data_IF_876142578748
#
_entry.id   IF_876142578748
#
_cell.length_a   1.000
_cell.length_b   1.000
_cell.length_c   1.000
_cell.angle_alpha   90.00
_cell.angle_beta   90.00
_cell.angle_gamma   90.00
#
_symmetry.space_group_name_H-M   'P 1'
#
loop_
_entity.id
_entity.type
_entity.pdbx_description
1 polymer ?
#
# COMPACT_ATOMS: atom_id res chain seq x y z
N UNK A 1 33.28 19.88 -14.94
CA UNK A 1 32.87 20.01 -13.41
C UNK A 1 32.58 18.39 -12.79
N UNK A 2 33.89 17.99 -12.26
CA UNK A 2 33.93 17.22 -11.21
C UNK A 2 34.38 17.21 -9.79
N UNK A 3 34.42 18.19 -9.62
CA UNK A 3 34.40 18.91 -8.06
C UNK A 3 33.50 18.70 -7.21
N UNK A 4 32.04 18.44 -7.16
CA UNK A 4 31.01 18.09 -6.08
C UNK A 4 31.16 16.67 -5.72
N UNK A 5 31.92 15.79 -6.32
CA UNK A 5 31.89 14.45 -6.17
C UNK A 5 32.92 14.31 -5.12
N UNK A 6 33.95 14.60 -4.97
CA UNK A 6 35.24 14.96 -4.40
C UNK A 6 34.94 14.92 -3.08
N UNK A 7 34.07 15.98 -2.53
CA UNK A 7 34.00 16.32 -1.29
C UNK A 7 33.12 15.17 -0.59
N UNK A 8 32.50 13.94 -1.44
CA UNK A 8 31.73 12.61 -0.41
C UNK A 8 33.11 11.84 -0.29
N UNK A 9 34.38 11.59 -0.75
CA UNK A 9 35.39 11.22 -0.37
C UNK A 9 35.98 10.74 -1.66
N UNK A 10 37.10 10.02 -1.75
CA UNK A 10 37.62 9.42 -2.75
C UNK A 10 36.97 8.06 -3.54
N UNK A 11 36.94 7.96 -4.68
CA UNK A 11 36.09 7.31 -5.02
C UNK A 11 36.85 6.55 -5.65
N UNK A 12 37.30 5.35 -6.51
CA UNK A 12 38.24 4.82 -7.34
C UNK A 12 37.73 5.04 -8.93
N UNK A 13 36.07 5.12 -9.03
CA UNK A 13 35.36 5.48 -10.12
C UNK A 13 35.66 6.96 -10.67
N UNK A 14 35.89 7.88 -9.86
CA UNK A 14 36.29 9.19 -9.97
C UNK A 14 37.38 9.58 -10.96
N UNK A 15 38.50 8.54 -10.23
CA UNK A 15 39.93 8.80 -10.75
C UNK A 15 39.74 8.05 -11.91
N UNK A 16 39.13 6.88 -12.08
CA UNK A 16 39.46 6.12 -13.77
C UNK A 16 38.40 7.49 -14.71
N UNK A 17 37.42 8.42 -14.71
CA UNK A 17 36.47 8.73 -15.26
C UNK A 17 37.21 9.94 -15.51
N UNK A 18 38.76 10.81 -14.73
CA UNK A 18 38.78 12.06 -14.69
C UNK A 18 40.01 11.58 -15.87
N UNK A 19 40.58 11.12 -16.20
CA UNK A 19 41.03 10.42 -17.10
C UNK A 19 41.06 10.66 -18.52
N UNK A 20 39.64 11.39 -18.71
CA UNK A 20 39.36 11.56 -20.16
C UNK A 20 39.11 10.01 -20.92
N UNK A 21 38.82 9.13 -20.31
CA UNK A 21 38.30 7.79 -20.92
C UNK A 21 37.29 8.04 -22.06
N UNK A 22 37.66 7.27 -23.47
CA UNK A 22 37.00 7.04 -24.51
C UNK A 22 35.35 6.22 -24.28
N UNK A 23 34.88 6.62 -25.11
CA UNK A 23 33.46 6.29 -24.82
C UNK A 23 33.14 4.65 -24.51
N UNK A 24 34.43 3.75 -24.94
CA UNK A 24 34.46 2.29 -25.04
C UNK A 24 34.99 1.97 -22.99
N UNK A 25 36.09 2.38 -23.02
CA UNK A 25 36.66 2.17 -21.61
C UNK A 25 35.67 2.96 -20.72
N UNK A 26 34.83 3.86 -20.66
CA UNK A 26 34.03 4.28 -20.06
C UNK A 26 32.84 2.90 -19.60
N UNK A 27 32.26 2.54 -20.30
CA UNK A 27 31.67 1.23 -20.64
C UNK A 27 32.14 -0.16 -19.72
N UNK A 28 33.46 -0.26 -20.37
CA UNK A 28 34.06 -0.91 -19.50
C UNK A 28 34.39 -0.94 -17.72
N UNK A 29 34.81 0.15 -17.40
CA UNK A 29 34.69 1.03 -16.30
C UNK A 29 33.19 0.38 -15.48
N UNK A 30 32.18 1.14 -16.32
CA UNK A 30 30.41 0.76 -15.64
C UNK A 30 30.47 -1.02 -15.67
N UNK A 31 30.51 -2.03 -16.70
CA UNK A 31 30.79 -3.06 -16.42
C UNK A 31 31.49 -3.41 -15.28
N UNK A 32 32.75 -3.21 -14.75
CA UNK A 32 33.82 -3.54 -13.88
C UNK A 32 33.18 -3.63 -12.74
N UNK A 33 32.54 -1.77 -12.45
CA UNK A 33 31.85 -1.45 -11.52
C UNK A 33 30.30 -2.21 -11.20
N UNK A 34 30.07 -2.97 -12.02
CA UNK A 34 28.56 -3.17 -11.80
C UNK A 34 27.07 -2.53 -12.32
N UNK A 35 27.52 -1.50 -12.71
CA UNK A 35 26.39 0.07 -13.26
C UNK A 35 26.52 -0.84 -14.64
N UNK A 36 26.73 -1.51 -14.79
CA UNK A 36 26.03 -2.06 -16.24
C UNK A 36 25.98 -3.52 -16.19
N UNK A 37 24.87 -3.83 -16.58
CA UNK A 37 24.76 -5.44 -16.53
C UNK A 37 25.04 -5.37 -17.92
N UNK A 38 26.06 -6.31 -17.96
CA UNK A 38 26.38 -7.18 -19.87
C UNK A 38 24.94 -8.16 -19.99
N UNK A 39 24.51 -7.32 -21.13
CA UNK A 39 23.03 -7.98 -22.05
C UNK A 39 21.74 -8.43 -21.18
N UNK A 40 21.01 -7.75 -21.09
CA UNK A 40 19.50 -8.21 -21.25
C UNK A 40 18.82 -7.58 -22.06
N UNK A 41 19.19 -8.36 -23.29
CA UNK A 41 17.97 -7.88 -24.52
C UNK A 41 16.79 -8.89 -23.70
N UNK A 42 15.56 -7.92 -23.84
CA UNK A 42 14.26 -7.65 -23.73
C UNK A 42 13.47 -8.33 -22.26
N UNK A 43 13.62 -7.51 -21.53
CA UNK A 43 12.85 -7.15 -20.55
C UNK A 43 11.59 -5.82 -21.32
N UNK A 44 10.75 -6.75 -21.33
CA UNK A 44 8.99 -5.98 -21.65
C UNK A 44 9.57 -4.59 -20.84
N UNK A 45 8.68 -3.67 -21.47
CA UNK A 45 8.39 -2.76 -20.64
C UNK A 45 7.63 -2.49 -19.21
N UNK A 46 8.39 -2.54 -17.94
CA UNK A 46 8.23 -2.69 -16.98
C UNK A 46 7.84 -1.23 -16.52
N UNK A 47 7.03 -0.79 -16.47
CA UNK A 47 6.58 0.40 -16.33
C UNK A 47 7.29 0.67 -14.75
N UNK A 48 8.39 1.51 -15.06
CA UNK A 48 9.16 2.09 -13.44
C UNK A 48 8.65 2.55 -13.01
N UNK A 49 8.11 2.18 -11.37
CA UNK A 49 7.53 2.50 -10.44
C UNK A 49 8.27 4.25 -10.60
N UNK A 50 7.76 5.21 -10.74
CA UNK A 50 8.32 6.79 -11.05
C UNK A 50 9.15 6.76 -9.20
N UNK A 51 8.41 6.16 -8.39
CA UNK A 51 8.73 6.34 -6.99
C UNK A 51 8.96 4.82 -6.56
N UNK A 52 10.04 4.30 -5.75
CA UNK A 52 10.37 3.57 -4.86
C UNK A 52 9.79 3.83 -3.69
N UNK A 53 8.35 3.01 -3.66
CA UNK A 53 8.09 2.88 -2.25
C UNK A 53 9.13 2.29 -1.32
N UNK A 54 9.54 3.26 -0.42
CA UNK A 54 10.87 3.35 0.66
C UNK A 54 9.70 2.41 1.45
N UNK A 55 10.10 1.21 1.15
CA UNK A 55 9.81 -0.30 2.46
C UNK A 55 11.04 0.22 3.55
N UNK A 56 12.17 0.88 3.75
CA UNK A 56 12.66 1.08 4.72
C UNK A 56 11.88 1.81 5.92
N UNK A 57 11.43 2.73 5.28
CA UNK A 57 10.37 3.68 6.15
C UNK A 57 9.05 2.54 7.23
N UNK A 58 8.85 1.23 6.27
CA UNK A 58 7.91 0.55 7.07
C UNK A 58 8.54 -0.07 7.57
N UNK A 59 9.83 -0.26 8.24
CA UNK A 59 10.26 -1.28 8.91
C UNK A 59 9.78 -0.68 10.61
N UNK A 60 8.50 -1.20 10.74
CA UNK A 60 8.31 -1.85 12.54
C UNK A 60 7.37 -2.60 12.44
N UNK A 61 6.84 -3.69 11.86
CA UNK A 61 5.90 -4.46 12.17
C UNK A 61 4.80 -4.03 11.98
N UNK A 62 4.46 -3.41 10.81
CA UNK A 62 3.28 -3.45 10.20
C UNK A 62 2.38 -4.21 9.20
N UNK A 63 1.68 -5.05 10.17
CA UNK A 63 1.07 -5.95 9.29
C UNK A 63 -0.04 -5.28 7.76
N UNK A 64 -0.04 -6.33 7.12
CA UNK A 64 -0.99 -6.09 5.55
C UNK A 64 -2.03 -5.31 5.95
N UNK A 65 -2.90 -5.56 7.04
CA UNK A 65 -4.27 -5.02 7.59
C UNK A 65 -4.01 -3.84 8.52
N UNK A 66 -2.63 -3.67 8.93
CA UNK A 66 -2.57 -1.83 9.03
C UNK A 66 -1.98 -1.32 8.07
N UNK A 67 -0.93 -1.69 6.85
CA UNK A 67 -1.32 -0.63 6.06
C UNK A 67 -2.11 -0.44 5.17
N UNK A 68 -3.60 -1.63 5.18
CA UNK A 68 -4.70 -1.06 4.37
C UNK A 68 -5.33 0.19 5.38
N UNK A 69 -4.99 0.05 6.36
CA UNK A 69 -5.80 0.87 7.55
C UNK A 69 -5.25 2.12 7.14
N UNK A 70 -3.68 2.57 7.32
CA UNK A 70 -2.89 3.45 7.16
C UNK A 70 -3.37 4.24 5.01
N UNK A 71 -3.75 3.28 4.27
CA UNK A 71 -4.11 4.12 3.11
C UNK A 71 -5.35 4.36 3.30
N UNK A 72 -6.12 3.59 3.90
CA UNK A 72 -7.78 4.38 4.14
C UNK A 72 -7.99 5.46 5.13
N UNK A 73 -7.04 5.99 6.02
CA UNK A 73 -6.66 7.23 6.88
C UNK A 73 -6.41 8.29 5.98
N UNK A 74 -5.43 7.99 5.02
CA UNK A 74 -5.03 9.03 4.09
C UNK A 74 -5.74 9.76 2.80
N UNK A 75 -6.85 8.24 2.47
CA UNK A 75 -8.46 8.60 1.83
C UNK A 75 -9.25 9.37 2.13
N UNK A 76 -9.09 8.90 3.86
CA UNK A 76 -9.77 10.00 4.24
C UNK A 76 -9.56 11.54 4.73
N UNK A 77 -8.53 11.88 4.62
CA UNK A 77 -7.81 13.02 4.78
C UNK A 77 -7.89 13.89 3.88
N UNK A 78 -7.97 13.42 2.16
CA UNK A 78 -8.22 13.69 1.01
C UNK A 78 -9.83 13.78 0.65
N UNK A 79 -10.50 13.44 1.88
CA UNK A 79 -12.18 13.11 1.50
C UNK A 79 -12.64 12.44 0.80
N UNK A 80 -11.70 11.46 0.32
CA UNK A 80 -12.54 10.31 -0.91
C UNK A 80 -13.12 8.97 -0.41
N UNK A 81 -14.51 9.48 0.56
CA UNK A 81 -14.44 8.35 1.42
C UNK A 81 -15.35 7.19 0.42
N UNK A 82 -15.81 7.45 -0.40
CA UNK A 82 -15.87 5.71 -1.16
C UNK A 82 -14.99 5.28 -1.41
N UNK A 83 -13.71 5.76 -2.04
CA UNK A 83 -12.73 4.81 -1.82
C UNK A 83 -12.18 4.28 -0.96
N UNK A 84 -12.05 5.19 -0.09
CA UNK A 84 -11.88 4.60 1.39
C UNK A 84 -12.70 3.64 1.97
N UNK A 85 -13.98 3.40 1.65
CA UNK A 85 -15.17 2.38 2.15
C UNK A 85 -14.73 1.05 1.12
N UNK A 86 -14.35 1.72 0.17
CA UNK A 86 -13.75 0.12 -1.02
C UNK A 86 -12.85 -0.60 -1.01
N UNK A 87 -11.30 0.79 -0.74
CA UNK A 87 -10.10 -0.23 -0.32
C UNK A 87 -10.41 -0.71 1.22
N UNK A 88 -11.25 -0.61 2.00
CA UNK A 88 -11.61 -1.12 3.42
C UNK A 88 -12.31 -2.94 3.29
N UNK A 89 -13.37 -2.45 2.14
CA UNK A 89 -14.30 -3.76 2.40
C UNK A 89 -13.05 -4.79 1.68
N UNK A 90 -12.24 -4.23 0.71
CA UNK A 90 -11.25 -5.40 0.46
C UNK A 90 -10.35 -5.46 0.87
N UNK A 91 -9.96 -5.14 2.03
CA UNK A 91 -9.15 -5.56 3.27
C UNK A 91 -9.59 -6.30 3.79
N UNK A 92 -10.39 -6.00 4.25
CA UNK A 92 -11.80 -7.53 4.89
C UNK A 92 -11.80 -8.34 4.51
N UNK A 93 -12.03 -8.22 2.81
CA UNK A 93 -12.32 -9.60 2.16
C UNK A 93 -11.19 -10.60 2.05
N UNK A 94 -9.78 -9.92 2.21
CA UNK A 94 -8.47 -10.32 2.30
C UNK A 94 -7.94 -10.87 3.38
N UNK A 95 -8.31 -10.34 4.71
CA UNK A 95 -7.79 -10.40 6.40
C UNK A 95 -9.70 -10.33 6.92
N UNK A 96 -10.28 -10.85 6.73
CA UNK A 96 -11.40 -11.25 7.53
C UNK A 96 -11.69 -11.32 9.26
N UNK A 97 -10.27 -11.91 9.51
CA UNK A 97 -9.80 -11.65 11.04
C UNK A 97 -9.84 -10.73 11.88
N UNK A 98 -8.95 -9.81 11.10
CA UNK A 98 -8.52 -8.41 11.87
C UNK A 98 -9.69 -7.53 12.03
N UNK A 99 -10.38 -7.75 13.11
CA UNK A 99 -11.39 -7.17 13.79
C UNK A 99 -11.38 -5.66 13.60
N UNK A 100 -10.17 -4.81 13.19
CA UNK A 100 -10.02 -3.66 13.49
C UNK A 100 -10.55 -2.77 12.22
N UNK A 101 -10.60 -3.44 11.29
CA UNK A 101 -10.94 -3.76 9.84
C UNK A 101 -12.54 -3.20 9.75
N UNK A 102 -12.97 -4.12 10.86
CA UNK A 102 -14.51 -4.10 10.32
C UNK A 102 -14.76 -2.82 11.87
N UNK A 103 -14.68 -2.56 12.26
CA UNK A 103 -14.50 -1.25 13.73
C UNK A 103 -14.76 0.05 12.26
N UNK A 104 -13.39 0.43 11.77
CA UNK A 104 -13.73 1.31 10.62
C UNK A 104 -14.46 1.63 9.87
N UNK A 105 -14.97 0.24 9.00
CA UNK A 105 -16.14 0.36 8.39
C UNK A 105 -17.36 0.62 8.66
N UNK A 106 -17.69 -0.16 9.68
CA UNK A 106 -19.11 0.89 10.58
C UNK A 106 -18.95 2.19 10.65
N UNK A 107 -18.19 2.73 11.69
CA UNK A 107 -17.73 4.25 11.61
C UNK A 107 -18.34 5.06 10.30
N UNK A 108 -17.34 4.73 9.27
CA UNK A 108 -17.47 5.01 8.05
C UNK A 108 -18.82 5.12 7.14
N UNK A 109 -19.50 3.71 7.74
CA UNK A 109 -21.13 3.38 7.19
C UNK A 109 -21.85 4.51 8.36
N UNK A 110 -21.59 3.97 8.99
CA UNK A 110 -22.51 4.99 9.85
C UNK A 110 -22.62 6.58 9.42
N UNK A 111 -21.17 7.43 9.52
CA UNK A 111 -21.20 8.53 8.65
C UNK A 111 -21.74 9.08 7.39
N UNK A 112 -21.81 7.82 6.41
CA UNK A 112 -22.17 7.85 5.06
C UNK A 112 -23.96 7.42 4.98
N UNK A 113 -24.63 7.00 6.24
CA UNK A 113 -25.96 6.78 5.72
C UNK A 113 -25.72 5.76 5.00
N UNK A 114 -25.33 4.85 4.33
CA UNK A 114 -25.42 4.12 3.43
C UNK A 114 -25.22 2.59 3.82
N UNK A 115 -26.45 2.26 5.21
CA UNK A 115 -26.95 0.89 5.31
C UNK A 115 -27.37 -0.45 4.15
N UNK A 116 -27.66 0.57 3.10
CA UNK A 116 -28.02 -0.30 2.20
C UNK A 116 -26.97 -1.19 1.46
N UNK A 117 -25.59 -0.37 1.34
CA UNK A 117 -24.35 -0.90 0.49
C UNK A 117 -24.10 -2.24 1.60
N UNK A 118 -23.70 -1.56 3.06
CA UNK A 118 -23.26 -2.43 4.15
C UNK A 118 -24.17 -3.95 4.35
N UNK A 119 -25.27 -3.83 4.10
CA UNK A 119 -26.28 -5.16 4.04
C UNK A 119 -25.97 -5.76 3.04
N UNK A 120 -24.99 -5.60 1.63
CA UNK A 120 -24.98 -6.16 1.29
C UNK A 120 -23.58 -6.73 0.88
N UNK A 121 -22.87 -5.81 1.63
CA UNK A 121 -21.35 -6.57 1.65
C UNK A 121 -21.53 -7.09 2.73
N UNK A 122 -22.21 -7.16 4.01
CA UNK A 122 -22.05 -8.32 4.55
C UNK A 122 -22.72 -9.14 4.55
N UNK A 123 -23.32 -9.53 3.26
CA UNK A 123 -24.21 -10.57 3.16
C UNK A 123 -23.11 -11.38 2.52
N UNK A 124 -22.64 -11.40 1.40
CA UNK A 124 -21.43 -11.33 0.35
C UNK A 124 -20.26 -11.90 1.72
N UNK A 125 -19.74 -11.02 2.67
CA UNK A 125 -18.78 -11.71 3.72
C UNK A 125 -19.12 -13.21 4.06
N UNK A 126 -20.54 -13.41 4.68
CA UNK A 126 -21.32 -14.51 5.20
C UNK A 126 -21.21 -15.31 3.95
N UNK A 127 -21.46 -15.09 2.99
CA UNK A 127 -21.21 -16.39 2.24
C UNK A 127 -19.89 -16.93 1.56
N UNK A 128 -19.13 -15.58 1.60
CA UNK A 128 -17.46 -16.14 1.23
C UNK A 128 -16.55 -16.65 2.64
N UNK A 129 -17.32 -16.20 3.95
CA UNK A 129 -16.64 -16.46 5.21
C UNK A 129 -17.22 -17.48 5.88
N UNK A 130 -17.36 -18.63 5.81
CA UNK A 130 -17.98 -19.30 7.51
C UNK A 130 -17.30 -18.85 8.48
N UNK A 131 -16.53 -18.64 8.82
CA UNK A 131 -15.75 -18.67 10.33
C UNK A 131 -14.90 -16.63 10.51
N UNK A 132 -15.98 -15.50 10.80
CA UNK A 132 -15.72 -14.60 11.21
C UNK A 132 -15.15 -14.90 12.80
N UNK A 133 -14.74 -13.50 13.19
CA UNK A 133 -14.97 -13.55 14.28
C UNK A 133 -15.65 -13.08 15.61
N UNK A 134 -16.07 -13.96 16.92
CA UNK A 134 -17.01 -13.39 17.44
C UNK A 134 -17.31 -12.60 17.76
N UNK A 135 -16.27 -11.27 18.20
CA UNK A 135 -16.56 -9.86 18.26
C UNK A 135 -17.51 -8.94 17.02
N UNK A 136 -17.10 -10.03 15.97
CA UNK A 136 -17.18 -9.26 14.47
C UNK A 136 -18.78 -9.21 14.52
N UNK A 137 -19.13 -10.59 14.77
CA UNK A 137 -20.57 -11.34 14.58
C UNK A 137 -21.39 -10.51 15.71
N UNK A 138 -20.90 -10.15 16.92
CA UNK A 138 -21.27 -9.66 18.12
C UNK A 138 -21.85 -7.61 17.16
N UNK A 139 -20.96 -7.49 16.90
CA UNK A 139 -20.68 -5.73 16.54
C UNK A 139 -21.75 -5.81 15.21
N UNK A 140 -21.59 -6.61 14.38
CA UNK A 140 -22.67 -7.00 13.04
C UNK A 140 -24.29 -7.02 14.02
N UNK A 141 -24.18 -7.52 14.49
CA UNK A 141 -26.00 -7.81 15.46
C UNK A 141 -26.45 -6.52 16.22
N UNK A 142 -25.31 -5.92 16.77
CA UNK A 142 -25.74 -4.91 17.41
C UNK A 142 -26.03 -3.58 16.17
N UNK A 143 -24.76 -3.84 14.88
CA UNK A 143 -25.01 -2.61 14.30
C UNK A 143 -26.41 -2.44 13.50
N UNK A 144 -26.79 -3.80 13.02
CA UNK A 144 -28.53 -4.58 12.42
C UNK A 144 -29.44 -3.93 13.56
N UNK A 145 -29.59 -4.31 14.96
CA UNK A 145 -29.99 -3.72 16.01
C UNK A 145 -30.60 -1.62 15.98
N UNK A 146 -29.12 -1.51 15.66
CA UNK A 146 -29.21 -0.04 15.71
C UNK A 146 -30.05 0.35 14.73
N UNK A 147 -29.54 -0.17 13.10
CA UNK A 147 -30.47 0.28 11.70
C UNK A 147 -31.60 0.28 12.03
N UNK A 148 -32.26 -0.94 12.40
CA UNK A 148 -33.85 -1.34 12.47
C UNK A 148 -34.36 0.29 13.79
N UNK A 149 -33.61 0.05 14.90
CA UNK A 149 -33.94 1.53 15.76
C UNK A 149 -34.41 2.47 14.92
N UNK A 150 -33.24 2.72 14.59
CA UNK A 150 -33.42 4.66 14.01
C UNK A 150 -34.56 4.53 13.10
N UNK A 151 -34.34 3.30 12.43
CA UNK A 151 -35.94 3.16 10.85
C UNK A 151 -36.84 3.47 11.61
N UNK A 152 -37.32 2.60 12.64
CA UNK A 152 -38.56 2.68 13.16
C UNK A 152 -38.97 4.34 14.47
N UNK A 153 -38.15 5.43 14.30
CA UNK A 153 -38.91 6.63 14.94
C UNK A 153 -38.66 8.00 13.48
#
# INVERSE_FOLDING_TARGET
MLGWGYSLGQHEVFDNLEKAPTEQQIREIGLKQGYLQAASRQAKIKYRELVQRNDSILNESTSPAELALKEVESLLMYGQLEQAISTLEQAILQYPQESQLYIMLFDLYERSEDWVRLEQFLRLLREREANLPEEVVLAISQLQQRIHRNSNK
#
